data_IF_541632898727
#
_entry.id   IF_541632898727
#
_cell.length_a   1.000
_cell.length_b   1.000
_cell.length_c   1.000
_cell.angle_alpha   90.00
_cell.angle_beta   90.00
_cell.angle_gamma   90.00
#
_symmetry.space_group_name_H-M   'P 1'
#
loop_
_entity.id
_entity.type
_entity.pdbx_description
1 polymer ?
#
# COMPACT_ATOMS: atom_id res chain seq x y z
N UNK A 1 8.33 15.17 6.92
CA UNK A 1 8.53 15.90 7.93
C UNK A 1 7.44 17.53 7.56
N UNK A 2 8.10 18.16 6.79
CA UNK A 2 7.60 19.39 6.27
C UNK A 2 6.20 19.63 5.68
N UNK A 3 5.69 17.95 4.97
CA UNK A 3 4.73 18.57 4.32
C UNK A 3 3.72 17.92 5.54
N UNK A 4 3.58 17.12 6.73
CA UNK A 4 3.28 16.89 7.70
C UNK A 4 2.92 18.08 8.88
N UNK A 5 4.08 19.27 8.87
CA UNK A 5 4.09 20.44 9.22
C UNK A 5 3.00 21.20 8.66
N UNK A 6 3.29 21.46 6.95
CA UNK A 6 2.31 22.49 6.47
C UNK A 6 0.97 22.58 6.57
N UNK A 7 -0.01 20.94 6.64
CA UNK A 7 -1.04 20.49 6.95
C UNK A 7 -1.71 20.96 8.38
N UNK A 8 -1.02 20.93 9.30
CA UNK A 8 -1.08 21.23 11.09
C UNK A 8 -1.24 22.97 10.97
N UNK A 9 -0.37 23.59 10.43
CA UNK A 9 -0.13 24.66 10.19
C UNK A 9 -1.08 25.49 9.39
N UNK A 10 -1.41 24.59 8.58
CA UNK A 10 -3.25 25.09 8.15
C UNK A 10 -4.49 24.70 8.94
N UNK A 11 -4.20 24.09 9.74
CA UNK A 11 -5.37 23.57 10.52
C UNK A 11 -6.12 22.77 9.60
N UNK A 12 -5.30 21.72 8.93
CA UNK A 12 -5.85 20.66 7.97
C UNK A 12 -5.78 18.96 9.08
N UNK A 13 -6.41 18.53 9.22
CA UNK A 13 -6.60 17.56 10.25
C UNK A 13 -6.12 16.13 9.61
N UNK A 14 -5.27 15.15 9.90
CA UNK A 14 -4.71 13.84 9.11
C UNK A 14 -4.86 13.05 10.06
N UNK A 15 -5.64 11.89 9.91
CA UNK A 15 -5.16 10.53 10.73
C UNK A 15 -3.97 9.88 10.50
N UNK A 16 -3.93 9.59 9.29
CA UNK A 16 -2.56 8.71 8.26
C UNK A 16 -1.95 9.51 7.88
N UNK A 17 -0.43 9.04 7.96
CA UNK A 17 0.61 9.45 6.71
C UNK A 17 0.84 7.71 6.17
N UNK A 18 0.54 7.61 4.97
CA UNK A 18 0.85 6.32 3.70
C UNK A 18 1.90 6.82 3.53
N UNK A 19 3.16 6.16 3.18
CA UNK A 19 4.60 6.18 2.40
C UNK A 19 4.56 5.15 1.12
N UNK A 20 4.57 5.97 0.64
CA UNK A 20 4.57 4.91 -0.90
C UNK A 20 5.44 4.38 -1.11
N UNK A 21 6.15 3.58 -2.51
CA UNK A 21 6.72 2.46 -2.64
C UNK A 21 8.56 3.26 -2.36
N UNK A 22 8.61 4.22 -2.72
CA UNK A 22 10.07 5.12 -2.10
C UNK A 22 10.69 4.44 -0.69
N UNK A 23 9.74 4.19 -0.05
CA UNK A 23 10.09 3.83 1.46
C UNK A 23 11.09 2.53 1.51
N UNK A 24 11.02 2.23 0.56
CA UNK A 24 12.05 0.63 0.09
C UNK A 24 12.74 1.43 -1.21
N UNK A 25 14.45 0.64 -1.25
CA UNK A 25 15.09 0.64 -2.51
C UNK A 25 14.16 0.38 -3.89
N UNK A 26 14.06 1.59 -4.49
CA UNK A 26 13.34 1.82 -5.99
C UNK A 26 14.39 1.48 -7.22
N UNK A 27 15.51 2.01 -6.83
CA UNK A 27 17.03 2.13 -7.38
C UNK A 27 17.91 0.88 -7.22
N UNK A 28 17.44 -0.03 -7.75
CA UNK A 28 18.35 -1.62 -7.24
C UNK A 28 19.58 -2.42 -8.51
N UNK A 29 19.67 -0.95 -9.39
CA UNK A 29 20.71 -1.26 -10.61
C UNK A 29 20.23 -1.48 -11.99
N UNK A 30 21.13 -1.42 -13.20
CA UNK A 30 20.52 -1.73 -14.33
C UNK A 30 19.49 -3.00 -14.51
N UNK A 31 18.17 -3.10 -15.26
CA UNK A 31 17.46 -4.14 -15.88
C UNK A 31 16.88 -4.72 -14.60
N UNK A 32 17.05 -3.89 -13.33
CA UNK A 32 16.27 -4.55 -12.34
C UNK A 32 14.90 -4.06 -11.99
N UNK A 33 13.52 -4.26 -11.98
CA UNK A 33 12.45 -3.46 -11.28
C UNK A 33 12.49 -3.75 -10.36
N UNK A 34 12.17 -1.93 -9.42
CA UNK A 34 12.36 -1.54 -8.03
C UNK A 34 11.11 -1.80 -7.72
N UNK A 35 9.87 -2.12 -8.04
CA UNK A 35 8.66 -1.98 -7.86
C UNK A 35 8.28 -2.72 -6.72
N UNK A 36 9.10 -4.31 -7.03
CA UNK A 36 8.86 -4.87 -5.25
C UNK A 36 10.07 -4.61 -4.42
N UNK A 37 9.73 -4.22 -2.56
CA UNK A 37 11.45 -4.16 -2.07
C UNK A 37 10.83 -4.22 -0.51
N UNK A 38 11.75 -4.20 -0.05
CA UNK A 38 11.63 -4.84 1.64
C UNK A 38 12.60 -4.02 2.33
N UNK A 39 13.65 -3.35 2.25
CA UNK A 39 14.80 -2.93 2.35
C UNK A 39 14.85 -1.27 1.97
N UNK A 40 14.47 -0.75 3.58
CA UNK A 40 14.50 0.74 3.56
C UNK A 40 15.47 1.25 2.73
N UNK A 41 15.03 2.76 2.47
CA UNK A 41 15.70 3.18 1.40
C UNK A 41 16.71 4.67 2.20
N UNK A 42 17.85 3.94 3.23
CA UNK A 42 18.49 4.98 3.83
C UNK A 42 19.00 6.47 3.87
N UNK A 43 18.48 6.51 2.50
CA UNK A 43 18.77 8.29 1.96
C UNK A 43 17.46 9.00 2.10
N UNK A 44 16.39 8.34 2.25
CA UNK A 44 15.16 9.23 2.04
C UNK A 44 14.68 8.99 3.93
N UNK A 45 15.33 7.77 4.23
CA UNK A 45 14.92 7.48 5.74
C UNK A 45 15.30 6.94 6.36
N UNK A 46 17.16 8.13 7.06
CA UNK A 46 18.03 7.66 7.59
C UNK A 46 17.28 6.47 8.66
N UNK A 47 16.35 6.76 9.86
CA UNK A 47 16.05 6.51 10.85
C UNK A 47 14.66 6.02 10.79
N UNK A 48 14.04 5.17 10.24
CA UNK A 48 12.75 4.63 9.96
C UNK A 48 12.40 4.26 11.34
N UNK A 49 12.61 3.61 12.19
CA UNK A 49 12.07 4.16 13.57
C UNK A 49 11.92 5.48 14.73
N UNK A 50 12.58 6.30 14.13
CA UNK A 50 12.36 7.64 14.91
C UNK A 50 11.35 8.41 14.07
N UNK A 51 11.50 8.27 12.92
CA UNK A 51 10.58 8.79 11.54
C UNK A 51 9.01 8.41 12.09
N UNK A 52 8.62 6.63 12.19
CA UNK A 52 7.52 6.16 12.58
C UNK A 52 7.18 6.71 13.94
N UNK A 53 7.91 6.78 14.76
CA UNK A 53 7.51 7.42 16.10
C UNK A 53 8.02 8.69 16.15
N UNK A 54 8.12 9.30 15.36
CA UNK A 54 7.90 10.81 15.00
C UNK A 54 6.36 11.04 14.43
N UNK A 55 5.98 10.41 13.68
CA UNK A 55 4.32 10.52 12.96
C UNK A 55 3.61 10.51 14.19
N UNK A 56 3.71 9.23 15.14
CA UNK A 56 2.90 8.56 15.93
C UNK A 56 2.95 10.05 17.05
N UNK A 57 3.74 10.51 17.26
CA UNK A 57 3.62 11.96 18.11
C UNK A 57 3.40 12.81 17.80
N UNK A 58 2.77 12.84 16.80
CA UNK A 58 1.57 13.86 16.45
C UNK A 58 0.30 13.23 15.69
N UNK A 59 0.38 12.54 16.57
CA UNK A 59 -1.32 11.39 16.54
C UNK A 59 -1.58 10.67 15.30
N UNK A 60 -0.66 10.54 14.22
CA UNK A 60 -0.29 9.92 12.82
C UNK A 60 -0.46 8.34 12.98
N UNK A 61 -1.41 7.90 11.94
CA UNK A 61 -0.70 6.18 12.35
C UNK A 61 -0.01 6.36 10.71
N UNK A 62 1.01 4.89 10.48
CA UNK A 62 1.29 4.67 9.18
C UNK A 62 0.87 3.80 8.39
N UNK A 63 0.89 4.04 7.07
CA UNK A 63 1.39 2.49 6.15
C UNK A 63 2.35 2.61 5.32
N UNK A 64 2.91 1.39 4.94
CA UNK A 64 3.69 1.11 4.07
C UNK A 64 3.03 0.51 2.84
N UNK A 65 3.18 1.13 1.33
CA UNK A 65 2.99 0.60 -0.07
C UNK A 65 3.86 -0.66 -0.39
N UNK A 66 3.17 -1.71 -0.52
CA UNK A 66 3.45 -2.85 -1.43
C UNK A 66 3.03 -3.53 -2.46
N UNK A 67 4.36 -4.15 -3.27
CA UNK A 67 4.31 -4.60 -4.62
C UNK A 67 4.59 -6.13 -4.50
N UNK A 68 4.15 -6.70 -4.18
CA UNK A 68 5.07 -8.01 -3.78
C UNK A 68 5.27 -9.19 -4.88
N UNK A 69 4.68 -8.66 -5.96
CA UNK A 69 4.93 -9.90 -6.68
C UNK A 69 5.95 -10.38 -7.56
N UNK A 70 6.83 -9.60 -7.36
CA UNK A 70 8.12 -10.19 -7.96
C UNK A 70 9.40 -11.16 -7.07
N UNK A 71 8.44 -11.10 -5.80
CA UNK A 71 9.00 -12.07 -4.83
C UNK A 71 9.99 -11.16 -3.91
N UNK A 72 11.77 -12.33 -3.64
CA UNK A 72 12.58 -11.39 -2.76
C UNK A 72 13.39 -11.57 -3.50
N UNK A 73 14.36 -10.31 -3.39
CA UNK A 73 15.46 -10.66 -4.41
C UNK A 73 16.63 -10.24 -3.66
N UNK A 74 18.37 -10.44 -3.98
CA UNK A 74 19.32 -10.88 -3.55
C UNK A 74 19.99 -9.81 -2.68
N UNK A 75 19.34 -8.55 -3.14
CA UNK A 75 19.82 -7.47 -2.99
C UNK A 75 19.22 -6.79 -1.48
N UNK A 76 18.08 -7.58 -1.17
CA UNK A 76 17.28 -7.20 -0.05
C UNK A 76 17.89 -7.69 1.20
N UNK A 77 17.84 -6.50 2.44
CA UNK A 77 18.41 -7.00 3.64
C UNK A 77 17.88 -8.43 4.09
N UNK A 78 16.79 -8.78 4.39
CA UNK A 78 16.18 -9.80 4.80
C UNK A 78 15.87 -11.10 3.50
N UNK A 79 17.10 -11.29 2.55
CA UNK A 79 16.93 -11.91 1.74
C UNK A 79 17.45 -13.64 2.04
N UNK A 80 18.56 -13.66 2.71
CA UNK A 80 19.37 -14.84 3.61
C UNK A 80 18.62 -15.40 4.73
N UNK A 81 17.74 -14.38 5.39
CA UNK A 81 16.76 -15.17 6.71
C UNK A 81 15.59 -15.43 5.54
N UNK A 82 14.68 -15.15 4.41
CA UNK A 82 14.09 -15.72 3.45
C UNK A 82 14.63 -16.81 2.78
N UNK A 83 15.71 -17.15 2.60
CA UNK A 83 16.47 -17.93 2.36
C UNK A 83 16.10 -19.30 3.21
N UNK A 84 16.60 -18.99 4.45
CA UNK A 84 16.84 -19.96 5.79
C UNK A 84 15.55 -20.73 5.50
N UNK A 85 14.56 -19.73 5.85
CA UNK A 85 13.39 -19.90 5.82
C UNK A 85 12.19 -21.31 5.34
N UNK A 86 13.21 -21.00 3.93
CA UNK A 86 12.43 -21.39 2.79
C UNK A 86 13.26 -23.07 2.26
N UNK A 87 14.40 -23.23 3.47
CA UNK A 87 15.69 -23.65 2.78
C UNK A 87 16.44 -23.95 1.12
N UNK A 88 16.84 -22.41 1.12
CA UNK A 88 17.22 -22.30 0.15
C UNK A 88 18.75 -21.54 0.16
N UNK A 89 19.59 -22.09 -0.64
CA UNK A 89 20.67 -21.88 -0.95
C UNK A 89 20.87 -19.92 -1.08
N UNK A 90 21.38 -18.88 -0.12
CA UNK A 90 21.62 -18.26 -0.85
C UNK A 90 22.60 -17.54 -1.60
N UNK A 91 23.74 -18.26 -1.92
CA UNK A 91 24.39 -17.80 -2.39
C UNK A 91 24.38 -18.25 -3.89
N UNK A 92 23.12 -19.15 -4.18
CA UNK A 92 22.64 -18.96 -5.40
C UNK A 92 22.99 -18.01 -6.34
N UNK A 93 22.24 -16.97 -5.29
CA UNK A 93 21.91 -15.64 -5.61
C UNK A 93 20.64 -15.63 -6.57
N UNK A 94 19.95 -16.25 -6.77
CA UNK A 94 18.68 -16.33 -7.03
C UNK A 94 17.08 -15.31 -6.47
N UNK A 95 16.31 -14.81 -7.22
CA UNK A 95 15.11 -14.25 -6.75
C UNK A 95 13.89 -15.48 -5.96
N UNK A 96 13.61 -15.13 -4.62
CA UNK A 96 13.09 -16.23 -4.23
C UNK A 96 11.41 -15.52 -4.99
N UNK A 97 10.87 -16.13 -5.67
CA UNK A 97 9.42 -15.87 -6.52
C UNK A 97 8.09 -15.53 -5.54
N UNK A 98 7.62 -14.93 -5.69
CA UNK A 98 6.10 -14.39 -4.73
C UNK A 98 5.19 -15.96 -4.83
N UNK A 99 5.14 -16.19 -4.10
CA UNK A 99 3.94 -17.85 -3.85
C UNK A 99 3.58 -17.18 -2.26
N UNK A 100 2.24 -16.57 -2.26
CA UNK A 100 1.51 -16.72 -1.07
C UNK A 100 0.55 -17.56 -0.67
N UNK A 101 0.37 -18.18 -1.84
CA UNK A 101 -0.68 -20.02 -2.11
C UNK A 101 0.22 -21.09 -1.19
N UNK A 102 1.69 -21.26 -0.84
CA UNK A 102 2.56 -21.39 -0.34
C UNK A 102 2.66 -21.01 1.22
N UNK A 103 2.09 -22.01 2.21
CA UNK A 103 2.19 -21.87 3.57
C UNK A 103 3.21 -21.94 4.30
N UNK A 104 4.44 -21.89 3.42
CA UNK A 104 5.85 -21.67 4.18
C UNK A 104 6.31 -20.45 4.22
N UNK A 105 6.21 -20.20 2.60
CA UNK A 105 6.59 -19.15 2.04
C UNK A 105 5.29 -17.74 2.75
N UNK A 106 3.90 -17.92 2.94
CA UNK A 106 3.50 -16.93 3.27
C UNK A 106 3.85 -17.00 5.05
N UNK A 107 4.02 -17.48 5.72
CA UNK A 107 4.76 -18.00 6.81
C UNK A 107 6.08 -17.11 7.27
N UNK A 108 7.09 -17.31 6.30
CA UNK A 108 8.67 -16.23 6.11
C UNK A 108 8.17 -15.36 5.78
N UNK A 109 6.61 -15.10 4.64
CA UNK A 109 6.85 -13.56 4.27
C UNK A 109 6.11 -12.57 5.70
N UNK A 110 5.28 -12.66 6.18
CA UNK A 110 5.15 -11.99 7.64
C UNK A 110 6.06 -12.15 8.59
N UNK A 111 6.79 -13.11 8.86
CA UNK A 111 7.84 -13.39 9.96
C UNK A 111 9.15 -12.27 9.97
N UNK A 112 9.58 -12.56 8.59
CA UNK A 112 10.77 -12.02 8.14
C UNK A 112 10.75 -10.53 7.67
N UNK A 113 9.61 -10.24 7.08
CA UNK A 113 9.66 -9.37 6.19
C UNK A 113 8.76 -7.66 6.63
N UNK A 114 7.46 -8.46 7.34
CA UNK A 114 6.30 -7.78 7.83
C UNK A 114 6.41 -6.93 9.40
N UNK A 115 6.17 -8.57 10.11
CA UNK A 115 6.90 -8.47 11.90
C UNK A 115 7.78 -7.47 11.94
N UNK A 116 8.80 -7.47 11.48
CA UNK A 116 9.99 -6.58 12.04
C UNK A 116 9.85 -5.02 11.59
N UNK A 117 8.62 -4.87 10.60
CA UNK A 117 8.61 -3.55 10.31
C UNK A 117 8.04 -2.79 11.17
N UNK A 118 6.43 -3.74 11.37
CA UNK A 118 5.14 -3.69 12.52
C UNK A 118 6.21 -3.32 13.77
N UNK A 119 7.19 -4.13 14.59
CA UNK A 119 7.86 -3.78 15.56
C UNK A 119 8.56 -2.60 15.90
N UNK A 120 8.66 -2.20 14.29
CA UNK A 120 9.51 -0.49 14.38
C UNK A 120 8.15 0.93 14.56
N UNK A 121 6.88 0.00 14.43
CA UNK A 121 5.95 0.72 14.28
C UNK A 121 4.84 1.14 13.39
N UNK A 122 4.90 0.66 11.99
CA UNK A 122 3.93 0.01 11.21
C UNK A 122 2.60 -0.35 11.49
N UNK A 123 1.70 0.66 11.36
CA UNK A 123 0.65 0.53 11.99
C UNK A 123 -0.49 -0.32 11.07
N UNK A 124 -1.00 -0.46 9.66
CA UNK A 124 -0.90 -1.39 8.52
C UNK A 124 -0.41 -1.28 7.04
N UNK A 125 -0.79 -2.04 5.70
CA UNK A 125 -0.16 -2.08 4.84
C UNK A 125 -1.11 -1.53 3.88
N UNK A 126 -0.46 -1.31 2.76
CA UNK A 126 -0.80 -1.19 1.73
C UNK A 126 -0.64 -1.80 0.31
N UNK A 127 -1.46 -2.85 0.21
CA UNK A 127 -1.56 -3.83 -0.82
C UNK A 127 -2.21 -3.04 -2.18
N UNK A 128 -0.89 -2.68 -2.94
CA UNK A 128 -0.99 -2.17 -4.37
C UNK A 128 -0.58 -3.04 -5.35
N UNK A 129 -1.64 -4.15 -5.43
CA UNK A 129 -1.29 -5.45 -6.61
C UNK A 129 -1.75 -5.08 -7.82
N UNK A 130 -1.12 -4.94 -8.95
CA UNK A 130 -1.32 -4.74 -10.04
C UNK A 130 -0.87 -5.77 -10.99
N UNK A 131 -0.92 -7.12 -10.83
CA UNK A 131 0.02 -8.16 -11.44
C UNK A 131 -0.64 -9.42 -11.83
N UNK A 132 -2.39 -9.25 -11.55
CA UNK A 132 -3.25 -10.24 -12.92
C UNK A 132 -4.01 -11.22 -11.32
N UNK A 133 -4.55 -12.03 -11.92
CA UNK A 133 -4.97 -12.61 -11.00
C UNK A 133 -4.94 -14.45 -11.27
N UNK A 134 -3.86 -14.33 -11.25
CA UNK A 134 -3.13 -15.88 -11.62
C UNK A 134 -2.28 -16.56 -10.46
N UNK A 135 -2.40 -17.39 -9.99
CA UNK A 135 -2.04 -18.13 -8.71
C UNK A 135 -1.53 -19.46 -9.03
N UNK A 136 -0.71 -19.88 -8.47
CA UNK A 136 -0.51 -21.82 -8.69
C UNK A 136 -1.36 -22.73 -8.35
N UNK A 137 -2.57 -21.73 -7.75
CA UNK A 137 -3.44 -22.53 -7.45
C UNK A 137 -4.81 -22.50 -8.26
N UNK A 138 -4.69 -23.18 -8.91
CA UNK A 138 -6.58 -22.52 -9.90
C UNK A 138 -7.62 -22.20 -9.26
N UNK A 139 -8.20 -21.23 -9.86
CA UNK A 139 -9.44 -20.29 -9.16
C UNK A 139 -9.01 -19.56 -7.84
N UNK A 140 -8.02 -19.40 -7.34
CA UNK A 140 -7.49 -18.37 -6.17
C UNK A 140 -6.85 -17.17 -6.63
N UNK A 141 -7.73 -16.12 -6.89
CA UNK A 141 -7.20 -14.85 -6.82
C UNK A 141 -5.80 -14.49 -5.90
N UNK A 142 -4.77 -14.19 -5.99
CA UNK A 142 -3.77 -13.84 -5.49
C UNK A 142 -4.08 -12.46 -4.50
N UNK A 143 -4.53 -11.79 -5.26
CA UNK A 143 -4.78 -10.34 -4.22
C UNK A 143 -6.03 -10.87 -3.13
N UNK A 144 -7.34 -11.62 -3.66
CA UNK A 144 -7.53 -11.64 -2.55
C UNK A 144 -7.49 -12.37 -1.32
N UNK A 145 -6.20 -13.31 -1.49
CA UNK A 145 -6.18 -14.34 -0.59
C UNK A 145 -5.00 -13.36 0.14
N UNK A 146 -3.96 -12.56 -0.38
CA UNK A 146 -3.41 -11.68 0.16
C UNK A 146 -3.64 -11.14 0.96
N UNK A 147 -4.90 -9.99 0.89
CA UNK A 147 -5.90 -9.62 1.96
C UNK A 147 -6.03 -10.10 2.87
N UNK A 148 -6.64 -11.70 2.44
CA UNK A 148 -7.03 -12.45 3.96
C UNK A 148 -6.01 -12.37 4.43
N UNK A 149 -4.77 -12.76 4.55
CA UNK A 149 -3.87 -13.27 5.21
C UNK A 149 -3.56 -11.84 5.90
N UNK A 150 -3.62 -10.84 5.24
CA UNK A 150 -2.95 -9.77 6.01
C UNK A 150 -3.82 -9.25 6.80
N UNK A 151 -4.70 -9.42 6.33
CA UNK A 151 -5.71 -8.75 7.66
C UNK A 151 -5.95 -9.59 8.42
N UNK A 152 -5.79 -11.00 9.23
CA UNK A 152 -6.07 -12.31 9.95
C UNK A 152 -4.39 -11.82 10.48
N UNK A 153 -3.36 -11.37 10.10
CA UNK A 153 -1.83 -11.67 10.58
C UNK A 153 -1.71 -10.19 11.63
N UNK A 154 -2.19 -9.41 10.98
CA UNK A 154 -2.19 -7.74 11.69
C UNK A 154 -3.16 -7.96 12.86
N UNK A 155 -4.05 -8.70 12.98
CA UNK A 155 -4.84 -9.37 14.25
C UNK A 155 -4.34 -9.88 15.17
N UNK A 156 -2.89 -10.54 14.90
CA UNK A 156 -2.47 -11.90 15.80
C UNK A 156 -2.39 -11.04 17.14
N UNK A 157 -2.19 -10.07 17.56
CA UNK A 157 -1.44 -9.41 18.99
C UNK A 157 -2.63 -8.63 19.57
N UNK A 158 -3.99 -8.85 19.23
CA UNK A 158 -5.71 -8.20 19.90
C UNK A 158 -5.53 -7.15 18.84
N UNK A 159 -4.68 -6.47 18.35
CA UNK A 159 -5.13 -5.43 17.09
C UNK A 159 -6.69 -5.41 16.45
N UNK A 160 -7.67 -4.56 16.24
CA UNK A 160 -8.17 -4.49 15.17
C UNK A 160 -7.66 -4.48 13.82
N UNK A 161 -7.56 -5.27 13.39
CA UNK A 161 -7.42 -5.68 11.23
C UNK A 161 -8.21 -4.72 10.66
N UNK A 162 -7.09 -3.89 10.07
CA UNK A 162 -7.23 -3.18 9.01
C UNK A 162 -5.99 -3.25 8.11
N UNK A 163 -6.87 -3.18 6.23
CA UNK A 163 -6.09 -3.15 5.45
C UNK A 163 -6.35 -1.79 4.55
N UNK A 164 -5.54 -1.42 3.77
CA UNK A 164 -5.27 -0.84 2.23
C UNK A 164 -5.27 -1.72 1.21
N UNK A 165 -6.24 -1.72 0.33
CA UNK A 165 -5.76 -2.54 -0.95
C UNK A 165 -6.40 -1.98 -2.09
N UNK A 166 -5.99 -2.44 -3.24
CA UNK A 166 -6.67 -2.30 -4.50
C UNK A 166 -7.88 -3.58 -3.94
N UNK A 167 -8.86 -3.50 -5.12
CA UNK A 167 -9.83 -4.42 -5.02
C UNK A 167 -9.83 -5.82 -5.77
N UNK A 168 -10.21 -6.51 -4.76
CA UNK A 168 -10.18 -8.19 -5.51
C UNK A 168 -11.51 -8.91 -5.85
N UNK A 169 -12.62 -8.06 -5.94
CA UNK A 169 -13.84 -8.53 -6.62
C UNK A 169 -14.61 -8.91 -5.22
N UNK A 170 -15.66 -9.36 -5.56
CA UNK A 170 -16.70 -9.74 -4.78
C UNK A 170 -16.34 -10.58 -3.38
N UNK A 171 -16.24 -10.19 -2.28
CA UNK A 171 -16.30 -11.43 -0.82
C UNK A 171 -15.04 -10.18 -0.93
N UNK A 172 -14.33 -8.92 -0.96
CA UNK A 172 -13.00 -8.54 -0.40
C UNK A 172 -13.43 -7.19 0.08
N UNK A 173 -14.59 -7.05 0.31
CA UNK A 173 -15.34 -6.25 1.16
C UNK A 173 -15.08 -6.53 2.87
N UNK A 174 -14.74 -7.90 2.97
CA UNK A 174 -14.31 -8.36 4.40
C UNK A 174 -13.35 -7.73 4.76
N UNK A 175 -11.95 -7.13 3.83
CA UNK A 175 -10.75 -6.97 4.37
C UNK A 175 -11.13 -4.85 4.02
N UNK A 176 -11.41 -4.14 4.77
CA UNK A 176 -11.30 -2.53 4.41
C UNK A 176 -10.12 -2.31 4.55
N UNK A 177 -9.79 -1.21 3.50
CA UNK A 177 -10.43 -0.55 2.99
C UNK A 177 -9.26 -0.97 1.52
N UNK A 178 -10.92 -0.87 0.22
CA UNK A 178 -10.72 -0.70 -0.95
C UNK A 178 -9.79 0.50 -1.44
N UNK A 179 -9.45 0.60 -2.89
CA UNK A 179 -8.85 1.96 -3.23
C UNK A 179 -9.13 1.88 -5.11
N UNK A 180 -9.85 2.73 -5.64
CA UNK A 180 -9.33 2.80 -7.24
C UNK A 180 -8.15 2.53 -7.83
N UNK A 181 -7.16 3.38 -7.13
CA UNK A 181 -5.96 3.66 -7.76
C UNK A 181 -5.84 4.45 -8.96
N UNK A 182 -4.66 5.26 -9.20
CA UNK A 182 -4.24 5.86 -10.69
C UNK A 182 -5.43 6.55 -11.63
N UNK A 183 -6.36 7.13 -10.76
CA UNK A 183 -7.22 7.60 -11.40
C UNK A 183 -6.76 8.86 -12.31
N UNK A 184 -6.91 8.80 -13.70
CA UNK A 184 -6.66 10.13 -14.07
C UNK A 184 -7.55 11.28 -14.02
N UNK A 185 -6.52 12.39 -13.94
CA UNK A 185 -7.04 13.85 -13.85
C UNK A 185 -8.41 14.00 -14.48
N UNK A 186 -9.03 14.25 -14.64
CA UNK A 186 -10.35 14.60 -15.34
C UNK A 186 -11.82 14.74 -15.15
N UNK A 187 -13.17 16.07 -15.25
CA UNK A 187 -13.95 15.91 -14.89
C UNK A 187 -14.53 14.70 -14.80
N UNK A 188 -14.33 13.60 -15.91
CA UNK A 188 -15.16 12.54 -16.03
C UNK A 188 -14.65 11.75 -15.19
N UNK A 189 -13.48 11.82 -14.51
CA UNK A 189 -13.54 10.44 -13.81
C UNK A 189 -13.75 11.17 -12.28
N UNK A 190 -14.10 12.54 -12.00
CA UNK A 190 -14.94 12.70 -11.02
C UNK A 190 -16.79 12.49 -11.36
N UNK A 191 -16.79 12.67 -12.41
CA UNK A 191 -18.09 12.41 -12.29
C UNK A 191 -18.48 10.92 -12.13
N UNK A 192 -17.68 9.67 -12.31
CA UNK A 192 -17.74 8.18 -12.44
C UNK A 192 -17.52 7.85 -10.90
N UNK A 193 -17.28 8.76 -10.01
CA UNK A 193 -16.83 8.36 -8.53
C UNK A 193 -18.02 8.45 -8.08
N UNK A 194 -19.27 9.22 -7.83
CA UNK A 194 -20.51 8.91 -7.22
C UNK A 194 -21.58 7.59 -7.48
N UNK A 195 -21.30 7.05 -8.86
CA UNK A 195 -21.47 6.09 -9.32
C UNK A 195 -21.07 4.63 -8.78
N UNK A 196 -19.73 4.69 -9.13
CA UNK A 196 -19.42 4.06 -8.37
C UNK A 196 -19.34 3.58 -6.91
N UNK A 197 -19.38 4.45 -6.52
CA UNK A 197 -19.40 4.39 -5.09
C UNK A 197 -20.89 3.59 -4.29
N UNK A 198 -21.64 4.70 -5.21
CA UNK A 198 -22.78 3.93 -4.81
C UNK A 198 -23.58 2.79 -5.18
N UNK A 199 -22.66 2.15 -6.45
CA UNK A 199 -22.82 0.53 -7.05
C UNK A 199 -22.07 -0.38 -6.47
N UNK A 200 -21.11 -0.02 -5.62
CA UNK A 200 -19.74 -0.58 -4.37
C UNK A 200 -20.78 -0.64 -3.28
N UNK A 201 -21.50 -0.09 -2.84
CA UNK A 201 -22.32 -0.14 -1.33
C UNK A 201 -23.32 -1.08 -1.55
N UNK A 202 -24.17 -1.16 -2.55
CA UNK A 202 -25.14 -2.62 -2.89
C UNK A 202 -24.23 -3.82 -2.46
N UNK A 203 -23.02 -3.97 -2.50
CA UNK A 203 -22.55 -5.25 -2.31
C UNK A 203 -21.52 -4.91 -0.93
N UNK A 204 -21.85 -4.55 0.24
CA UNK A 204 -21.28 -2.99 1.21
C UNK A 204 -20.07 -3.43 1.17
N UNK A 205 -19.36 -2.67 0.09
CA UNK A 205 -17.90 -2.25 -0.36
C UNK A 205 -18.12 -0.84 0.02
N UNK A 206 -18.42 -0.65 1.11
CA UNK A 206 -18.53 1.13 1.83
C UNK A 206 -17.35 2.01 2.05
N UNK A 207 -16.39 0.89 2.32
CA UNK A 207 -15.17 1.47 2.91
C UNK A 207 -14.19 1.97 1.65
N UNK A 208 -14.21 2.90 0.97
CA UNK A 208 -13.83 3.09 -0.44
C UNK A 208 -12.95 4.18 -0.26
N UNK A 209 -11.79 4.23 -0.90
CA UNK A 209 -10.93 5.68 -0.64
C UNK A 209 -10.31 5.67 -2.27
N UNK A 210 -11.06 6.75 -2.89
CA UNK A 210 -10.67 7.53 -4.02
C UNK A 210 -8.88 8.37 -4.29
N UNK A 211 -8.71 8.54 -5.67
CA UNK A 211 -7.62 9.06 -5.09
C UNK A 211 -8.03 10.77 -5.74
N UNK A 212 -8.17 11.29 -4.21
CA UNK A 212 -9.05 12.59 -4.18
C UNK A 212 -7.84 13.62 -5.08
N UNK A 213 -8.45 14.53 -6.22
CA UNK A 213 -8.09 15.16 -6.73
C UNK A 213 -7.28 14.59 -8.39
N UNK A 214 -7.53 13.17 -8.29
CA UNK A 214 -6.94 12.41 -9.57
C UNK A 214 -5.37 12.38 -9.19
N UNK A 215 -4.77 10.71 -10.16
CA UNK A 215 -3.29 10.33 -9.51
C UNK A 215 -2.48 10.78 -10.71
N UNK A 216 -3.05 10.50 -11.86
CA UNK A 216 -2.01 10.85 -13.00
C UNK A 216 -2.60 11.37 -14.23
N UNK A 217 -1.76 11.64 -15.22
CA UNK A 217 -2.11 12.35 -16.45
C UNK A 217 -3.04 13.88 -16.42
N UNK A 218 -3.92 14.78 -17.12
CA UNK A 218 -4.87 15.71 -17.48
C UNK A 218 -3.34 16.65 -17.10
N UNK A 219 -4.35 17.93 -17.03
CA UNK A 219 -4.02 18.91 -16.28
C UNK A 219 -4.49 19.53 -14.95
N UNK A 220 -3.59 20.20 -14.37
CA UNK A 220 -3.98 21.17 -13.23
C UNK A 220 -5.37 22.20 -13.83
N UNK A 221 -6.32 21.78 -12.71
CA UNK A 221 -7.18 22.72 -12.64
C UNK A 221 -8.02 22.73 -11.38
N UNK A 222 -7.88 24.29 -11.04
CA UNK A 222 -8.06 24.23 -9.46
C UNK A 222 -9.84 23.88 -8.97
N UNK A 223 -10.67 24.51 -10.18
CA UNK A 223 -12.30 23.93 -9.71
C UNK A 223 -12.22 22.29 -9.48
N UNK A 224 -11.62 21.71 -10.55
CA UNK A 224 -11.74 20.41 -10.92
C UNK A 224 -11.26 19.60 -9.12
N UNK A 225 -9.99 20.23 -9.05
CA UNK A 225 -9.72 20.44 -7.32
C UNK A 225 -10.27 20.21 -6.60
N UNK A 226 -11.02 21.45 -6.57
CA UNK A 226 -12.08 21.35 -5.15
C UNK A 226 -13.06 21.09 -5.37
N UNK A 227 -13.80 20.98 -6.18
CA UNK A 227 -14.95 19.36 -6.50
C UNK A 227 -14.74 17.96 -5.98
N UNK A 228 -13.59 17.71 -6.08
CA UNK A 228 -12.79 16.29 -6.04
C UNK A 228 -12.43 16.40 -4.06
N UNK A 229 -12.30 17.74 -3.53
CA UNK A 229 -12.09 18.03 -2.23
C UNK A 229 -13.49 17.58 -1.54
N UNK A 230 -14.24 18.33 -1.92
CA UNK A 230 -15.81 18.47 -1.62
C UNK A 230 -16.33 17.32 -2.13
N UNK A 231 -16.33 16.08 -2.81
CA UNK A 231 -16.68 14.86 -2.60
C UNK A 231 -15.98 14.05 -1.47
N UNK A 232 -14.74 14.02 -1.88
CA UNK A 232 -13.76 13.29 -0.62
C UNK A 232 -14.25 13.66 0.59
N UNK A 233 -14.76 14.94 1.27
CA UNK A 233 -15.16 15.25 2.96
C UNK A 233 -16.93 14.21 2.90
N UNK A 234 -17.00 13.97 2.03
CA UNK A 234 -18.42 13.17 2.28
C UNK A 234 -17.62 11.28 1.95
N UNK A 235 -16.67 11.10 1.60
CA UNK A 235 -16.30 9.80 1.45
C UNK A 235 -15.41 9.46 2.90
N UNK A 236 -15.61 7.95 2.87
CA UNK A 236 -15.91 7.14 4.10
C UNK A 236 -13.31 7.94 4.49
N UNK A 237 -12.99 7.32 2.82
CA UNK A 237 -11.28 7.78 3.63
C UNK A 237 -11.23 9.02 2.30
N UNK A 238 -11.16 10.35 3.01
CA UNK A 238 -10.36 11.51 1.93
C UNK A 238 -8.95 10.71 1.87
N UNK A 239 -8.22 10.76 1.30
CA UNK A 239 -6.88 10.43 0.73
C UNK A 239 -6.61 11.75 -0.71
N UNK A 240 -5.75 12.31 -0.69
CA UNK A 240 -4.75 13.04 -1.42
C UNK A 240 -3.51 11.87 -2.13
N UNK A 241 -3.87 11.72 -3.05
CA UNK A 241 -2.62 10.93 -3.80
C UNK A 241 -2.80 11.19 -5.79
N UNK A 242 -1.30 11.36 -5.45
CA UNK A 242 -0.81 11.81 -7.26
C UNK A 242 0.23 11.49 -7.43
N UNK A 243 0.56 11.54 -8.35
CA UNK A 243 2.08 11.09 -9.04
C UNK A 243 3.14 12.62 -8.88
N UNK A 244 4.23 12.24 -9.12
CA UNK A 244 5.08 13.27 -9.14
C UNK A 244 5.03 13.90 -10.77
N UNK A 245 4.27 14.84 -10.99
CA UNK A 245 3.99 15.67 -12.10
C UNK A 245 4.13 17.05 -11.80
N UNK A 246 4.88 17.48 -12.67
CA UNK A 246 4.90 19.39 -12.44
C UNK A 246 3.53 19.86 -13.10
N UNK A 247 2.75 19.03 -12.80
CA UNK A 247 1.65 19.39 -13.07
C UNK A 247 0.28 19.30 -12.56
N UNK A 248 0.60 18.49 -11.67
CA UNK A 248 -0.28 17.95 -10.23
C UNK A 248 0.51 18.68 -8.95
#
# INVERSE_FOLDING_TARGET
KQMMTGFREHDVPLSVCIIDMDWHLVDVGPGVNGWTGYTWNNDLFPDPAEFIDWLHRQGLRTALNLHPALGIRPHESAYAEMCARLDLDPAAGEAIPFDIADPRFAAAYFEVLHHPQEALGVDFWWMDWQQGTASKLAGLDPLWWLNHLHFYDLARDGKRPFIFSRWGGLGNQRYPIGFSGDTVVSWASLAFQPYMTATAANVAYSWWSHDIGGHMQGIEDGELFTRWVQFGVFSPILRLHSTKNPFH
#
